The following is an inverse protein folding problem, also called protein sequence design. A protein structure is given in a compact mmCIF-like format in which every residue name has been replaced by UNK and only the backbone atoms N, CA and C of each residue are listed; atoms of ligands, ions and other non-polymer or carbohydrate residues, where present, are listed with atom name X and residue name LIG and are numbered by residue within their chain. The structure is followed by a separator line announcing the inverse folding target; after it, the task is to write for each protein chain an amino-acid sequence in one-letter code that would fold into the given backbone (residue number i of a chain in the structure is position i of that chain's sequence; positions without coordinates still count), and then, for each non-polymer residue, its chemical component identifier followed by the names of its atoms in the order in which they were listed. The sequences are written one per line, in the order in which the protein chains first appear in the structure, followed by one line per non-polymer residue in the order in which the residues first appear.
data_IF_009716959710
#
_entry.id   IF_009716959710
#
_cell.length_a   1.000
_cell.length_b   1.000
_cell.length_c   1.000
_cell.angle_alpha   90.00
_cell.angle_beta   90.00
_cell.angle_gamma   90.00
#
_symmetry.space_group_name_H-M   'P 1'
#
loop_
_entity.id
_entity.type
_entity.pdbx_description
1 polymer ?
#
# COMPACT_ATOMS: atom_id res chain seq x y z
N UNK A 1 -28.62 3.93 -17.43
CA UNK A 1 -27.36 3.13 -17.21
C UNK A 1 -27.82 1.94 -15.85
N UNK A 2 -27.39 0.88 -16.11
CA UNK A 2 -27.99 -0.15 -15.43
C UNK A 2 -26.80 0.22 -13.83
N UNK A 3 -27.91 -0.21 -12.89
CA UNK A 3 -26.91 0.06 -11.18
C UNK A 3 -26.58 -0.96 -10.72
N UNK A 4 -26.71 -2.19 -11.01
CA UNK A 4 -26.03 -3.50 -10.74
C UNK A 4 -24.75 -3.78 -10.89
N UNK A 5 -23.82 -3.06 -11.76
CA UNK A 5 -22.49 -3.22 -11.73
C UNK A 5 -21.44 -2.75 -10.96
N UNK A 6 -21.96 -1.34 -10.03
CA UNK A 6 -21.14 -0.36 -9.60
C UNK A 6 -20.69 -1.06 -8.25
N UNK A 7 -20.76 -2.15 -7.67
CA UNK A 7 -20.60 -2.78 -6.23
C UNK A 7 -18.96 -3.48 -6.46
N UNK A 8 -18.60 -3.30 -7.57
CA UNK A 8 -17.25 -4.94 -7.25
C UNK A 8 -16.16 -4.26 -8.23
N UNK A 9 -16.35 -3.11 -8.42
CA UNK A 9 -14.85 -2.09 -8.63
C UNK A 9 -14.01 -1.63 -7.55
N UNK A 10 -13.10 -2.76 -7.27
CA UNK A 10 -12.11 -2.79 -6.35
C UNK A 10 -11.34 -1.33 -6.78
N UNK A 11 -11.08 -0.41 -7.68
CA UNK A 11 -10.09 0.03 -8.28
C UNK A 11 -10.65 1.00 -9.06
N UNK A 12 -11.64 2.21 -8.37
CA UNK A 12 -12.47 3.40 -9.04
C UNK A 12 -11.69 4.35 -9.58
N UNK A 13 -10.37 4.75 -9.81
CA UNK A 13 -9.40 5.77 -10.47
C UNK A 13 -8.52 5.87 -10.60
N UNK A 14 -8.01 6.09 -11.95
CA UNK A 14 -6.24 5.89 -12.47
C UNK A 14 -5.78 6.57 -11.19
N UNK A 15 -5.65 7.58 -10.86
CA UNK A 15 -5.13 7.96 -9.50
C UNK A 15 -4.68 7.17 -8.65
N UNK A 16 -5.80 6.16 -8.00
CA UNK A 16 -5.79 5.11 -6.86
C UNK A 16 -4.65 4.20 -7.22
N UNK A 17 -4.42 4.08 -8.40
CA UNK A 17 -3.43 3.00 -8.81
C UNK A 17 -1.74 3.82 -8.54
N UNK A 18 -1.91 4.86 -8.96
CA UNK A 18 -0.37 5.89 -9.21
C UNK A 18 -0.57 5.97 -7.38
N UNK A 19 -1.25 6.19 -6.32
CA UNK A 19 -1.10 5.71 -5.21
C UNK A 19 -0.47 4.51 -4.44
N UNK A 20 -1.05 3.43 -4.93
CA UNK A 20 -0.87 2.17 -4.73
C UNK A 20 0.54 1.95 -5.26
N UNK A 21 1.24 2.14 -6.38
CA UNK A 21 1.97 1.97 -7.33
C UNK A 21 3.65 2.69 -6.30
N UNK A 22 2.89 3.86 -6.24
CA UNK A 22 3.99 4.90 -5.36
C UNK A 22 4.41 4.55 -3.91
N UNK A 23 3.31 3.99 -3.10
CA UNK A 23 3.69 3.29 -1.66
C UNK A 23 4.52 2.11 -1.96
N UNK A 24 3.71 1.06 -2.75
CA UNK A 24 4.44 -0.54 -3.39
C UNK A 24 5.88 -0.25 -3.63
N UNK A 25 6.23 0.74 -4.59
CA UNK A 25 7.32 0.98 -4.97
C UNK A 25 8.19 1.68 -3.68
N UNK A 26 8.02 2.22 -3.28
CA UNK A 26 8.63 2.83 -1.82
C UNK A 26 9.10 1.56 -0.67
N UNK A 27 8.06 0.62 -0.35
CA UNK A 27 8.23 -0.03 0.16
C UNK A 27 9.11 -1.32 -0.22
N UNK A 28 8.79 -2.03 -1.76
CA UNK A 28 9.86 -2.32 -2.42
C UNK A 28 11.11 -2.14 -2.30
N UNK A 29 11.02 -0.45 -2.14
CA UNK A 29 12.96 -0.17 -2.40
C UNK A 29 13.52 -0.43 -0.93
N UNK A 30 12.55 -0.06 0.21
CA UNK A 30 12.96 -0.37 1.70
C UNK A 30 13.50 -1.77 1.70
N UNK A 31 12.56 -2.62 1.36
CA UNK A 31 12.52 -3.96 1.89
C UNK A 31 13.72 -4.67 1.04
N UNK A 32 14.06 -4.07 0.09
CA UNK A 32 15.03 -4.64 -1.34
C UNK A 32 16.47 -4.31 -0.48
N UNK A 33 16.23 -2.82 -0.11
CA UNK A 33 17.97 -2.31 0.46
C UNK A 33 18.21 -3.03 2.12
N UNK A 34 16.63 -3.45 2.59
CA UNK A 34 17.23 -4.44 3.82
C UNK A 34 18.24 -5.77 3.94
N UNK A 35 16.96 -6.12 2.26
CA UNK A 35 18.14 -8.03 1.90
C UNK A 35 19.04 -7.70 1.67
N UNK A 36 19.60 -6.67 1.06
CA UNK A 36 20.73 -5.85 0.63
C UNK A 36 22.16 -5.97 1.60
N UNK A 37 21.50 -5.12 2.96
CA UNK A 37 22.33 -4.74 3.94
C UNK A 37 22.79 -6.18 4.46
N UNK A 38 21.32 -6.44 5.00
CA UNK A 38 21.67 -8.12 5.47
C UNK A 38 22.28 -8.96 5.02
N UNK A 39 22.71 -9.04 3.81
CA UNK A 39 23.67 -9.89 2.74
C UNK A 39 25.18 -9.06 2.84
N UNK A 40 24.96 -8.06 3.05
CA UNK A 40 26.55 -7.54 3.01
C UNK A 40 27.12 -7.62 4.32
N UNK A 41 26.32 -7.33 5.39
CA UNK A 41 26.33 -7.49 6.88
C UNK A 41 27.54 -9.08 7.14
N UNK A 42 26.68 -10.18 6.52
CA UNK A 42 26.76 -11.19 6.84
C UNK A 42 28.02 -11.67 6.04
N UNK A 43 27.83 -11.41 4.83
CA UNK A 43 29.06 -12.09 3.76
C UNK A 43 30.60 -11.06 4.82
N UNK A 44 30.34 -10.29 5.45
CA UNK A 44 31.71 -9.39 5.94
C UNK A 44 31.72 -10.51 7.21
N UNK A 45 30.58 -10.53 7.80
CA UNK A 45 31.05 -11.47 9.36
C UNK A 45 31.74 -12.79 8.77
N UNK A 46 31.26 -13.28 7.82
CA UNK A 46 31.34 -14.62 7.75
C UNK A 46 33.00 -14.37 6.78
N UNK A 47 33.89 -13.50 6.53
CA UNK A 47 34.55 -13.65 6.18
C UNK A 47 35.93 -13.69 7.38
N UNK A 48 35.39 -12.84 8.58
CA UNK A 48 36.40 -12.66 9.70
C UNK A 48 36.52 -14.03 9.97
N UNK A 49 35.40 -15.20 10.11
CA UNK A 49 35.57 -16.24 10.69
C UNK A 49 36.72 -16.92 10.15
N UNK A 50 37.07 -17.79 11.07
CA UNK A 50 38.58 -19.16 10.19
C UNK A 50 37.51 -19.73 9.56
N UNK A 51 36.92 -19.80 8.63
CA UNK A 51 36.11 -21.27 8.54
C UNK A 51 36.69 -21.36 6.95
N UNK A 52 36.23 -22.82 6.55
CA UNK A 52 36.11 -23.09 4.71
C UNK A 52 35.52 -22.43 4.20
N UNK A 53 35.01 -21.91 3.06
CA UNK A 53 34.45 -21.26 2.19
C UNK A 53 33.22 -22.14 1.71
N UNK A 54 32.88 -22.89 1.83
CA UNK A 54 31.65 -23.94 2.26
C UNK A 54 31.01 -23.85 3.23
N UNK A 55 31.45 -23.60 4.39
CA UNK A 55 30.76 -23.59 5.57
C UNK A 55 30.13 -22.07 5.62
N UNK A 56 30.82 -21.14 5.22
CA UNK A 56 30.50 -19.31 5.21
C UNK A 56 29.44 -19.40 4.03
N UNK A 57 29.38 -19.99 2.96
CA UNK A 57 28.27 -20.19 2.03
C UNK A 57 26.92 -20.79 2.43
N UNK A 58 26.72 -21.77 3.23
CA UNK A 58 25.81 -22.31 3.71
C UNK A 58 25.26 -21.15 5.23
N UNK A 59 26.07 -20.31 6.10
CA UNK A 59 25.78 -19.98 6.75
C UNK A 59 24.59 -18.62 6.54
N UNK A 60 25.48 -18.39 5.24
CA UNK A 60 24.89 -16.94 4.23
C UNK A 60 23.65 -17.29 3.77
N UNK A 61 23.98 -18.65 3.04
CA UNK A 61 22.39 -19.13 3.07
C UNK A 61 21.09 -19.37 3.92
N UNK A 62 21.41 -19.91 5.25
CA UNK A 62 20.70 -19.99 6.30
C UNK A 62 20.73 -18.50 6.62
N UNK A 63 21.28 -17.45 6.83
CA UNK A 63 20.69 -16.42 7.53
C UNK A 63 20.12 -15.93 6.43
N UNK A 64 20.20 -15.39 5.31
CA UNK A 64 19.43 -15.02 4.28
C UNK A 64 18.04 -14.94 3.51
N UNK A 65 17.90 -16.19 3.66
CA UNK A 65 16.70 -17.48 2.96
C UNK A 65 15.41 -17.19 4.30
N UNK A 66 15.53 -17.17 5.45
CA UNK A 66 14.17 -16.54 6.80
C UNK A 66 13.96 -15.04 6.17
N UNK A 67 14.76 -14.35 6.18
CA UNK A 67 14.79 -12.87 5.91
C UNK A 67 14.01 -12.65 4.72
N UNK A 68 14.54 -13.33 3.37
CA UNK A 68 13.53 -12.83 1.75
C UNK A 68 12.26 -13.56 2.38
N UNK A 69 11.82 -14.44 3.27
CA UNK A 69 10.44 -15.31 3.01
C UNK A 69 9.91 -14.13 4.24
N UNK A 70 10.40 -13.65 5.20
CA UNK A 70 9.89 -12.64 5.87
C UNK A 70 9.23 -11.09 5.11
N UNK A 71 10.60 -11.04 3.95
CA UNK A 71 10.18 -9.57 3.38
C UNK A 71 8.75 -9.92 2.60
N UNK A 72 8.55 -11.23 1.79
CA UNK A 72 7.78 -11.68 1.08
C UNK A 72 5.82 -11.57 1.89
N UNK A 73 6.00 -11.71 2.86
CA UNK A 73 5.21 -12.35 3.52
C UNK A 73 4.53 -10.40 4.27
N UNK A 74 5.61 -9.65 4.61
CA UNK A 74 5.22 -8.54 5.21
C UNK A 74 5.07 -7.08 3.41
N UNK A 75 5.37 -8.01 2.33
CA UNK A 75 5.19 -7.22 1.67
C UNK A 75 3.61 -7.76 1.13
N UNK A 76 3.29 -8.85 0.82
CA UNK A 76 1.64 -9.12 0.90
C UNK A 76 0.70 -8.72 2.10
N UNK A 77 1.43 -8.28 3.43
CA UNK A 77 0.45 -7.94 4.29
C UNK A 77 0.48 -6.47 3.75
N UNK A 78 1.52 -5.47 3.79
CA UNK A 78 1.40 -4.29 2.87
C UNK A 78 0.56 -4.07 1.81
N UNK A 79 0.47 -4.82 0.85
CA UNK A 79 0.14 -4.62 -0.02
C UNK A 79 -1.59 -4.51 0.00
N UNK A 80 -2.22 -5.65 0.96
CA UNK A 80 -3.61 -5.36 1.40
C UNK A 80 -3.85 -4.47 2.09
N UNK A 81 -2.87 -3.74 3.27
CA UNK A 81 -3.14 -2.81 4.17
C UNK A 81 -3.37 -1.24 3.41
N UNK A 82 -2.43 -0.85 2.22
CA UNK A 82 -2.35 -0.40 1.34
C UNK A 82 -4.07 -0.18 0.20
N UNK A 83 -4.04 -1.46 -0.09
CA UNK A 83 -5.49 -1.16 -0.94
C UNK A 83 -6.66 -1.10 -0.11
N UNK A 84 -6.91 -1.55 0.94
CA UNK A 84 -7.83 -1.12 1.87
C UNK A 84 -7.62 0.76 2.66
N UNK A 85 -6.41 0.80 2.91
CA UNK A 85 -6.39 2.29 3.18
C UNK A 85 -6.72 3.41 2.06
N UNK A 86 -6.69 2.57 0.94
CA UNK A 86 -6.68 3.12 -0.92
C UNK A 86 -7.91 3.89 -0.63
N UNK A 87 -8.92 2.51 -0.55
CA UNK A 87 -10.15 2.22 -0.95
C UNK A 87 -10.92 3.73 0.60
N UNK A 88 -10.65 3.58 1.65
CA UNK A 88 -10.67 4.56 2.71
C UNK A 88 -10.47 5.78 2.35
N UNK A 89 -9.93 5.97 1.50
CA UNK A 89 -9.18 7.70 0.75
C UNK A 89 -10.04 8.04 -0.09
N UNK A 90 -9.86 7.03 -1.93
CA UNK A 90 -10.82 7.29 -2.81
C UNK A 90 -12.11 7.37 -2.69
N UNK A 91 -12.08 5.95 -2.48
CA UNK A 91 -13.98 6.37 -2.17
C UNK A 91 -14.87 7.08 -2.00
N UNK A 92 -14.44 8.03 -0.90
CA UNK A 92 -15.07 9.57 -0.61
C UNK A 92 -14.78 10.38 -0.58
N UNK A 93 -13.36 10.76 -1.51
CA UNK A 93 -12.64 11.72 -1.94
C UNK A 93 -13.75 11.68 -4.08
N UNK A 94 -13.97 11.15 -4.37
CA UNK A 94 -14.45 10.68 -5.78
C UNK A 94 -15.98 11.25 -5.66
N UNK A 95 -16.87 10.72 -4.18
CA UNK A 95 -18.19 11.63 -3.88
C UNK A 95 -18.52 12.91 -3.27
N UNK A 96 -16.96 13.36 -2.86
CA UNK A 96 -17.01 14.75 -2.59
C UNK A 96 -17.07 15.48 -3.83
N UNK A 97 -15.74 15.35 -4.80
CA UNK A 97 -15.50 15.78 -5.80
C UNK A 97 -17.01 15.88 -7.10
N UNK A 98 -17.64 14.87 -7.15
CA UNK A 98 -19.36 14.45 -7.64
C UNK A 98 -20.06 15.39 -6.79
N UNK A 99 -20.25 15.74 -5.68
CA UNK A 99 -20.73 16.83 -4.82
C UNK A 99 -20.62 18.37 -4.76
N UNK A 100 -19.38 18.43 -4.71
CA UNK A 100 -19.02 20.07 -5.62
C UNK A 100 -19.34 20.43 -6.61
N UNK A 101 -19.32 19.18 -7.68
CA UNK A 101 -19.75 19.20 -9.08
C UNK A 101 -21.31 19.45 -9.71
N UNK A 102 -21.98 19.21 -8.60
CA UNK A 102 -23.41 19.21 -8.50
C UNK A 102 -23.76 20.73 -8.22
N UNK A 103 -22.89 21.37 -6.46
CA UNK A 103 -23.02 22.61 -6.36
C UNK A 103 -22.86 23.70 -7.47
N UNK A 104 -21.70 23.28 -7.90
CA UNK A 104 -21.38 24.94 -9.12
C UNK A 104 -22.44 24.44 -10.05
N UNK A 105 -22.67 23.36 -10.50
CA UNK A 105 -23.56 23.30 -11.59
C UNK A 105 -25.41 23.79 -11.32
N UNK A 106 -25.59 24.10 -10.06
CA UNK A 106 -26.84 24.60 -9.21
C UNK A 106 -27.81 23.93 -9.20
N UNK A 107 -27.10 22.46 -9.21
CA UNK A 107 -28.18 21.56 -9.25
C UNK A 107 -28.37 21.72 -7.44
N UNK A 108 -29.46 20.74 -6.86
CA UNK A 108 -30.05 20.94 -5.44
C UNK A 108 -29.29 19.27 -5.46
N UNK A 109 -27.41 19.98 -5.17
CA UNK A 109 -26.73 18.55 -4.46
C UNK A 109 -27.25 17.46 -3.13
N UNK A 110 -27.54 16.17 -3.34
CA UNK A 110 -28.26 15.54 -1.99
C UNK A 110 -27.79 15.09 -1.19
N UNK A 111 -27.88 14.92 0.18
CA UNK A 111 -27.12 14.53 1.22
C UNK A 111 -26.00 13.94 0.59
N UNK A 112 -24.40 14.51 1.05
CA UNK A 112 -23.28 13.50 0.92
C UNK A 112 -23.13 12.80 2.48
N UNK A 113 -22.86 11.49 1.97
CA UNK A 113 -22.91 10.17 2.78
C UNK A 113 -21.37 9.86 2.76
N UNK A 114 -20.77 9.94 3.99
CA UNK A 114 -19.19 9.29 4.05
C UNK A 114 -20.23 8.08 4.91
N UNK A 115 -18.54 6.98 5.29
CA UNK A 115 -18.77 6.06 5.99
C UNK A 115 -18.00 6.30 7.24
N UNK A 116 -18.35 5.65 8.01
CA UNK A 116 -18.03 6.24 9.88
C UNK A 116 -16.42 6.29 9.83
N UNK A 117 -16.11 5.39 8.95
CA UNK A 117 -14.35 4.74 8.53
C UNK A 117 -13.65 5.44 7.60
N UNK A 118 -14.60 6.32 6.98
CA UNK A 118 -13.64 7.09 5.58
C UNK A 118 -13.12 7.76 6.38
N UNK A 119 -11.74 8.39 5.31
CA UNK A 119 -10.41 9.09 6.17
C UNK A 119 -10.97 10.72 5.69
N UNK A 120 -12.16 11.20 5.73
CA UNK A 120 -13.15 12.33 5.32
C UNK A 120 -14.30 12.34 5.82
N UNK A 121 -14.68 11.34 6.72
CA UNK A 121 -16.05 11.39 7.57
C UNK A 121 -15.84 12.81 8.36
N UNK A 122 -15.08 13.26 9.07
CA UNK A 122 -15.57 14.50 9.17
C UNK A 122 -16.04 15.87 8.39
N UNK A 123 -15.59 15.86 7.04
CA UNK A 123 -16.12 16.98 6.28
C UNK A 123 -17.30 16.73 6.12
N UNK A 124 -18.21 16.23 6.83
CA UNK A 124 -19.63 15.85 6.32
C UNK A 124 -19.84 17.41 7.20
N UNK A 125 -19.07 17.45 8.52
CA UNK A 125 -19.86 18.62 9.82
C UNK A 125 -20.05 20.37 9.03
N UNK A 126 -18.44 19.98 8.17
CA UNK A 126 -18.48 21.49 7.49
C UNK A 126 -19.33 21.63 6.23
N UNK A 127 -19.61 20.47 5.16
CA UNK A 127 -20.29 20.79 4.21
C UNK A 127 -21.97 20.43 3.89
N UNK A 128 -22.69 19.93 5.27
CA UNK A 128 -23.66 20.06 5.12
C UNK A 128 -24.01 20.12 7.03
#
# INVERSE_FOLDING_TARGET
MNTENRRKKLIISKWQWHMILSVMGLIAGVAGALVVLTFVVVRKYASLLPITPEVGNQLIAKSVFPVIIIVIILFILSFWAVLLISHKIYGPLYRCGKYIEQLIGGEKAGNLKFRKDDAVSELKNILG
#
